data_IF_779634310523
#
_entry.id   IF_779634310523
#
_cell.length_a   1.000
_cell.length_b   1.000
_cell.length_c   1.000
_cell.angle_alpha   90.00
_cell.angle_beta   90.00
_cell.angle_gamma   90.00
#
_symmetry.space_group_name_H-M   'P 1'
#
loop_
_entity.id
_entity.type
_entity.pdbx_description
1 polymer ?
#
# COMPACT_ATOMS: atom_id res chain seq x y z
N UNK A 1 4.19 4.07 26.78
CA UNK A 1 3.98 4.20 25.37
C UNK A 1 4.87 3.14 24.92
N UNK A 2 4.21 2.48 23.74
CA UNK A 2 4.75 1.16 23.19
C UNK A 2 5.70 1.72 21.96
N UNK A 3 6.21 0.50 21.79
CA UNK A 3 7.44 0.83 20.05
C UNK A 3 6.42 1.10 18.73
N UNK A 4 5.32 0.48 18.92
CA UNK A 4 4.11 1.06 18.04
C UNK A 4 4.06 2.22 17.82
N UNK A 5 3.50 2.93 18.64
CA UNK A 5 3.24 4.13 19.09
C UNK A 5 3.89 5.42 18.39
N UNK A 6 5.70 5.08 18.42
CA UNK A 6 6.52 5.75 18.17
C UNK A 6 6.49 5.87 16.33
N UNK A 7 6.19 4.81 15.94
CA UNK A 7 6.59 4.07 14.58
C UNK A 7 5.45 4.36 13.77
N UNK A 8 4.17 4.12 14.00
CA UNK A 8 3.00 4.65 13.48
C UNK A 8 3.00 5.77 12.40
N UNK A 9 2.96 7.11 13.38
CA UNK A 9 3.09 8.45 12.21
C UNK A 9 4.14 8.22 11.06
N UNK A 10 5.20 6.91 11.01
CA UNK A 10 6.07 7.06 9.47
C UNK A 10 5.30 5.79 8.68
N UNK A 11 4.44 5.00 8.99
CA UNK A 11 4.19 4.12 8.68
C UNK A 11 2.70 4.45 8.36
N UNK A 12 2.87 5.31 6.93
CA UNK A 12 1.13 6.26 6.78
C UNK A 12 1.22 4.56 5.23
N UNK A 13 -0.51 4.33 5.21
CA UNK A 13 -0.43 3.22 4.26
C UNK A 13 -0.30 3.84 2.88
N UNK A 14 -1.24 5.36 2.18
CA UNK A 14 -0.90 5.97 1.32
C UNK A 14 0.54 6.03 0.59
N UNK A 15 1.42 6.16 1.56
CA UNK A 15 2.35 7.27 1.14
C UNK A 15 3.83 5.90 0.92
N UNK A 16 3.32 4.48 1.44
CA UNK A 16 4.31 3.84 1.30
C UNK A 16 3.61 2.94 0.33
N UNK A 17 2.57 2.39 -0.40
CA UNK A 17 1.92 2.17 -1.28
C UNK A 17 2.31 2.75 -2.60
N UNK A 18 2.35 4.85 -2.36
CA UNK A 18 3.57 5.64 -3.38
C UNK A 18 4.32 4.84 -4.00
N UNK A 19 5.30 4.70 -2.51
CA UNK A 19 6.76 4.61 -2.60
C UNK A 19 6.87 2.99 -2.91
N UNK A 20 6.00 1.95 -2.71
CA UNK A 20 6.38 0.85 -3.40
C UNK A 20 6.04 0.83 -4.79
N UNK A 21 4.88 1.47 -5.06
CA UNK A 21 4.55 1.21 -6.86
C UNK A 21 5.44 1.78 -7.78
N UNK A 22 5.99 2.87 -7.25
CA UNK A 22 7.00 3.81 -7.64
C UNK A 22 8.71 3.03 -7.91
N UNK A 23 9.11 2.46 -6.56
CA UNK A 23 10.10 1.29 -7.16
C UNK A 23 9.44 0.28 -7.35
N UNK A 24 8.50 -0.75 -7.43
CA UNK A 24 8.20 -1.75 -8.43
C UNK A 24 8.18 -1.33 -10.16
N UNK A 25 8.08 0.18 -10.19
CA UNK A 25 7.72 0.47 -11.58
C UNK A 25 9.28 0.73 -12.25
N UNK A 26 9.63 1.23 -11.32
CA UNK A 26 11.09 1.32 -11.65
C UNK A 26 11.83 0.33 -11.80
N UNK A 27 12.05 -0.50 -10.90
CA UNK A 27 12.32 -2.00 -10.94
C UNK A 27 12.27 -2.39 -11.96
N UNK A 28 10.93 -2.94 -12.61
CA UNK A 28 10.19 -2.94 -13.71
C UNK A 28 11.20 -2.77 -14.97
N UNK A 29 11.27 -0.95 -15.29
CA UNK A 29 11.73 -0.74 -16.36
C UNK A 29 13.30 -1.12 -16.58
N UNK A 30 13.90 -1.24 -15.07
CA UNK A 30 15.32 -1.68 -15.17
C UNK A 30 15.59 -2.77 -15.89
N UNK A 31 14.40 -3.80 -14.85
CA UNK A 31 14.69 -5.28 -15.06
C UNK A 31 15.15 -5.29 -16.98
N UNK A 32 13.48 -4.76 -17.66
CA UNK A 32 13.28 -5.06 -19.25
C UNK A 32 14.33 -4.24 -20.05
N UNK A 33 15.43 -3.40 -19.40
CA UNK A 33 16.18 -2.95 -20.22
C UNK A 33 17.74 -3.49 -20.32
N UNK A 34 18.06 -4.43 -18.85
CA UNK A 34 19.22 -4.72 -19.26
C UNK A 34 19.01 -6.73 -18.78
N UNK A 35 17.71 -7.26 -19.40
CA UNK A 35 17.36 -8.36 -18.75
C UNK A 35 18.58 -8.93 -19.38
N UNK A 36 19.08 -9.42 -20.18
CA UNK A 36 20.38 -10.04 -20.28
C UNK A 36 21.40 -10.01 -19.22
N UNK A 37 21.88 -8.95 -18.51
CA UNK A 37 23.01 -8.70 -17.54
C UNK A 37 22.62 -8.83 -16.86
N UNK A 38 21.20 -9.01 -15.96
CA UNK A 38 20.41 -9.74 -14.79
C UNK A 38 21.05 -11.12 -14.98
N UNK A 39 19.90 -11.81 -15.98
CA UNK A 39 20.80 -13.31 -16.52
C UNK A 39 21.90 -13.50 -16.28
N UNK A 40 23.04 -12.98 -16.68
CA UNK A 40 24.13 -13.82 -16.30
C UNK A 40 24.35 -13.19 -15.19
N UNK A 41 23.80 -12.18 -14.42
CA UNK A 41 24.55 -12.21 -13.01
C UNK A 41 23.95 -13.45 -12.24
N UNK A 42 22.58 -13.66 -12.20
CA UNK A 42 21.43 -14.47 -11.37
C UNK A 42 21.58 -15.66 -11.64
N UNK A 43 22.47 -16.40 -12.90
CA UNK A 43 22.24 -17.75 -13.23
C UNK A 43 23.89 -17.99 -13.38
N UNK A 44 24.53 -19.20 -12.63
CA UNK A 44 26.08 -19.32 -13.22
C UNK A 44 26.29 -20.47 -14.57
N UNK A 45 26.83 -20.53 -15.10
CA UNK A 45 27.45 -21.80 -15.76
C UNK A 45 26.51 -21.86 -17.02
N UNK A 46 25.41 -20.54 -17.38
CA UNK A 46 24.48 -20.87 -18.53
C UNK A 46 25.62 -21.08 -19.86
N UNK A 47 24.78 -21.97 -20.84
CA UNK A 47 25.01 -22.18 -22.07
C UNK A 47 24.39 -20.98 -22.79
N UNK A 48 24.89 -20.44 -23.92
CA UNK A 48 23.82 -19.54 -24.98
C UNK A 48 22.59 -19.57 -25.15
N UNK A 49 22.04 -21.10 -25.37
CA UNK A 49 20.75 -21.33 -25.43
C UNK A 49 19.98 -21.06 -24.04
N UNK A 50 20.76 -21.32 -22.84
CA UNK A 50 20.14 -21.16 -21.58
C UNK A 50 20.16 -19.63 -21.00
N UNK A 51 20.97 -18.86 -21.75
CA UNK A 51 20.89 -17.50 -21.30
C UNK A 51 20.05 -16.87 -22.24
N UNK A 52 19.57 -16.94 -23.28
CA UNK A 52 18.50 -16.46 -23.95
C UNK A 52 17.19 -16.83 -23.29
N UNK A 53 16.97 -18.00 -22.82
CA UNK A 53 15.99 -18.43 -21.88
C UNK A 53 15.91 -17.89 -20.48
N UNK A 54 16.95 -17.64 -19.64
CA UNK A 54 16.90 -16.79 -18.53
C UNK A 54 16.84 -15.38 -18.58
N UNK A 55 17.62 -14.85 -19.91
CA UNK A 55 16.95 -13.58 -20.36
C UNK A 55 15.48 -13.50 -20.87
N UNK A 56 14.57 -13.78 -21.33
CA UNK A 56 13.13 -14.00 -21.48
C UNK A 56 12.60 -14.10 -20.11
N UNK A 57 13.14 -15.00 -19.36
CA UNK A 57 12.61 -15.04 -17.72
C UNK A 57 12.34 -13.53 -17.00
N UNK A 58 13.69 -12.92 -17.10
CA UNK A 58 13.91 -11.56 -16.40
C UNK A 58 12.82 -10.30 -17.22
N UNK A 59 12.86 -10.53 -18.72
CA UNK A 59 11.90 -9.63 -19.28
C UNK A 59 10.20 -9.78 -18.71
N UNK A 60 10.12 -11.58 -18.70
CA UNK A 60 9.12 -11.70 -18.22
C UNK A 60 8.62 -11.37 -16.42
N UNK A 61 9.66 -11.42 -15.58
CA UNK A 61 9.80 -11.28 -14.46
C UNK A 61 9.29 -9.49 -14.57
N UNK A 62 9.91 -8.83 -15.38
CA UNK A 62 10.00 -6.88 -15.37
C UNK A 62 8.79 -6.87 -15.79
N UNK A 63 7.98 -7.49 -16.76
CA UNK A 63 6.32 -7.24 -17.29
C UNK A 63 5.47 -7.30 -15.90
N UNK A 64 5.50 -8.68 -14.98
CA UNK A 64 4.74 -9.29 -14.42
C UNK A 64 4.69 -7.91 -13.00
N UNK A 65 5.80 -7.24 -13.29
CA UNK A 65 6.26 -6.34 -11.87
C UNK A 65 5.37 -5.06 -12.33
N UNK A 66 5.02 -4.64 -13.31
CA UNK A 66 4.53 -3.02 -13.87
C UNK A 66 3.07 -3.05 -13.22
N UNK A 67 1.94 -4.62 -13.44
CA UNK A 67 0.88 -4.17 -13.00
C UNK A 67 0.82 -4.37 -11.18
N UNK A 68 1.49 -4.61 -10.79
CA UNK A 68 1.95 -4.45 -9.11
C UNK A 68 2.57 -2.92 -8.63
N UNK A 69 3.21 -2.45 -9.41
CA UNK A 69 3.56 -1.12 -9.00
C UNK A 69 1.89 -0.22 -9.22
N UNK A 70 1.56 -0.31 -10.37
CA UNK A 70 -0.14 0.67 -11.13
C UNK A 70 -0.80 0.16 -10.04
N UNK A 71 -1.10 -1.26 -9.38
CA UNK A 71 -1.98 -1.58 -8.27
C UNK A 71 -1.79 -1.24 -7.33
N UNK A 72 -0.49 -0.96 -6.72
CA UNK A 72 -0.06 -0.19 -5.62
C UNK A 72 -0.57 1.78 -5.18
N UNK A 73 -0.13 1.94 -6.70
CA UNK A 73 -0.45 3.81 -6.57
C UNK A 73 -2.12 3.64 -6.78
N UNK A 74 -2.63 2.86 -7.57
CA UNK A 74 -4.12 2.59 -7.92
C UNK A 74 -4.67 3.20 -6.16
N UNK A 75 -3.96 1.84 -5.80
CA UNK A 75 -5.24 1.83 -4.06
C UNK A 75 -4.77 3.41 -3.26
N UNK A 76 -3.42 4.09 -3.34
CA UNK A 76 -3.14 5.24 -2.84
C UNK A 76 -4.08 6.42 -3.17
N UNK A 77 -4.62 6.12 -4.24
CA UNK A 77 -4.98 6.98 -4.71
C UNK A 77 -6.40 7.07 -5.22
N UNK A 78 -6.87 6.16 -4.97
CA UNK A 78 -8.65 5.96 -5.15
C UNK A 78 -9.52 5.48 -3.77
N UNK A 79 -8.29 4.41 -3.00
CA UNK A 79 -8.66 4.21 -1.85
C UNK A 79 -8.42 4.98 -0.49
N UNK A 80 -9.24 5.31 0.19
CA UNK A 80 -9.24 6.16 1.53
C UNK A 80 -9.37 5.32 2.86
N UNK A 81 -8.73 5.78 3.77
CA UNK A 81 -9.03 5.37 5.52
C UNK A 81 -8.78 3.90 5.61
N UNK A 82 -9.44 3.13 6.03
CA UNK A 82 -9.20 1.98 6.66
C UNK A 82 -9.53 0.60 5.46
N UNK A 83 -10.10 0.77 4.32
CA UNK A 83 -10.19 0.27 3.18
C UNK A 83 -8.95 0.37 2.92
N UNK A 84 -8.43 1.54 2.80
CA UNK A 84 -6.77 1.38 2.36
C UNK A 84 -5.76 0.85 2.64
N UNK A 85 -5.52 1.22 4.55
CA UNK A 85 -4.77 0.09 5.38
C UNK A 85 -4.96 -1.60 5.14
N UNK A 86 -6.29 -1.89 4.86
CA UNK A 86 -6.39 -3.01 4.95
C UNK A 86 -5.88 -3.71 3.53
N UNK A 87 -6.25 -3.38 2.60
CA UNK A 87 -5.67 -3.41 1.09
C UNK A 87 -4.08 -3.60 1.28
N UNK A 88 -3.73 -2.20 1.61
CA UNK A 88 -1.99 -2.57 1.95
C UNK A 88 -1.57 -3.60 2.54
N UNK A 89 -2.06 -4.01 3.69
CA UNK A 89 -1.43 -5.25 4.64
C UNK A 89 -1.75 -6.31 3.67
N UNK A 90 -3.02 -6.78 3.43
CA UNK A 90 -3.20 -7.67 2.01
C UNK A 90 -1.97 -7.83 1.01
N UNK A 91 -2.11 -6.76 0.43
CA UNK A 91 -1.31 -6.42 -0.87
C UNK A 91 -0.25 -6.74 -0.68
N UNK A 92 0.56 -6.03 0.68
CA UNK A 92 1.69 -6.55 1.24
C UNK A 92 2.10 -7.88 1.60
N UNK A 93 1.14 -8.45 2.47
CA UNK A 93 1.64 -10.01 2.67
C UNK A 93 1.62 -10.84 1.54
N UNK A 94 0.41 -10.59 0.07
CA UNK A 94 0.67 -11.23 -0.90
C UNK A 94 1.81 -11.18 -1.90
N UNK A 95 2.48 -10.00 -1.86
CA UNK A 95 3.63 -9.52 -2.55
C UNK A 95 5.02 -10.37 -1.53
N UNK A 96 4.97 -9.95 -0.28
CA UNK A 96 5.98 -11.00 0.53
C UNK A 96 5.78 -12.42 0.31
N UNK A 97 4.64 -12.94 0.72
CA UNK A 97 4.70 -14.35 0.54
C UNK A 97 5.23 -15.16 -1.17
N UNK A 98 4.71 -14.29 -1.62
CA UNK A 98 5.15 -14.32 -3.93
C UNK A 98 6.41 -14.09 -3.49
N UNK A 99 7.16 -13.27 -3.01
CA UNK A 99 8.86 -13.04 -3.08
C UNK A 99 9.07 -13.89 -1.94
N UNK A 100 9.22 -14.65 -1.13
CA UNK A 100 9.41 -15.52 -0.53
C UNK A 100 9.42 -16.98 -1.37
N UNK A 101 8.23 -17.39 -1.67
CA UNK A 101 8.04 -18.71 -2.71
C UNK A 101 8.83 -18.39 -3.84
N UNK A 102 9.05 -17.30 -4.46
CA UNK A 102 10.28 -17.15 -5.58
C UNK A 102 11.60 -17.67 -5.56
N UNK A 103 11.81 -16.87 -4.43
CA UNK A 103 13.38 -16.78 -4.11
C UNK A 103 13.39 -18.23 -3.63
N UNK A 104 13.13 -19.00 -2.90
CA UNK A 104 12.91 -20.62 -2.32
C UNK A 104 13.00 -21.25 -3.87
N UNK A 105 12.19 -21.11 -4.85
CA UNK A 105 11.92 -21.94 -5.93
C UNK A 105 13.11 -21.97 -6.96
N UNK A 106 13.73 -20.47 -6.99
CA UNK A 106 14.86 -19.82 -7.77
C UNK A 106 16.13 -20.04 -7.38
N UNK A 107 15.97 -20.48 -6.15
CA UNK A 107 17.29 -21.10 -5.62
C UNK A 107 17.74 -22.36 -5.11
N UNK A 108 16.30 -22.96 -5.11
CA UNK A 108 16.41 -24.60 -5.57
C UNK A 108 16.77 -24.86 -7.07
N UNK A 109 16.64 -23.94 -8.06
CA UNK A 109 17.49 -24.51 -9.45
C UNK A 109 18.28 -23.90 -9.64
N UNK A 110 19.14 -23.08 -9.11
CA UNK A 110 20.46 -22.38 -9.42
C UNK A 110 20.71 -21.12 -9.58
N UNK A 111 20.02 -20.69 -9.47
CA UNK A 111 19.34 -18.64 -9.18
C UNK A 111 20.67 -18.58 -8.09
N UNK A 112 21.53 -17.54 -8.44
CA UNK A 112 22.52 -17.04 -7.70
C UNK A 112 21.64 -15.88 -6.76
N UNK A 113 21.95 -15.93 -5.25
CA UNK A 113 21.89 -15.07 -4.70
C UNK A 113 23.03 -13.97 -4.00
N UNK A 114 24.33 -14.36 -5.21
CA UNK A 114 25.52 -13.64 -5.38
C UNK A 114 25.31 -11.94 -6.32
N UNK A 115 24.13 -12.62 -7.21
CA UNK A 115 23.70 -11.61 -8.23
C UNK A 115 23.40 -9.81 -7.74
N UNK A 116 22.70 -9.26 -8.06
CA UNK A 116 22.59 -7.63 -7.60
C UNK A 116 22.68 -7.22 -6.47
N UNK A 117 22.98 -8.22 -5.26
CA UNK A 117 23.72 -8.38 -4.43
C UNK A 117 22.66 -8.07 -2.89
N UNK A 118 22.98 -7.91 -1.46
CA UNK A 118 22.15 -7.86 -0.98
C UNK A 118 21.41 -6.86 -0.84
N UNK A 119 22.30 -5.48 -1.09
CA UNK A 119 21.64 -4.27 -0.93
C UNK A 119 20.29 -3.99 -1.62
N UNK A 120 20.25 -4.80 -3.43
CA UNK A 120 19.26 -4.63 -4.14
C UNK A 120 17.57 -5.23 -3.71
N UNK A 121 17.89 -6.65 -3.16
CA UNK A 121 17.02 -7.32 -2.71
C UNK A 121 16.56 -6.62 -1.49
N UNK A 122 17.20 -5.65 -0.42
CA UNK A 122 16.53 -4.90 1.03
C UNK A 122 16.45 -4.05 0.08
N UNK A 123 16.25 -3.20 -1.36
CA UNK A 123 15.86 -1.98 -1.80
C UNK A 123 14.23 -2.72 -2.25
N UNK A 124 14.38 -3.63 -2.87
CA UNK A 124 13.09 -4.57 -3.09
C UNK A 124 11.99 -4.93 -2.25
N UNK A 125 12.47 -5.37 -1.71
CA UNK A 125 11.56 -6.30 -0.33
C UNK A 125 11.36 -4.97 0.82
N UNK A 126 12.06 -3.60 1.02
CA UNK A 126 11.82 -3.05 2.55
C UNK A 126 10.34 -2.32 2.46
N UNK A 127 10.18 -1.78 0.79
CA UNK A 127 8.92 -0.94 0.37
C UNK A 127 7.98 -2.17 0.92
N UNK A 128 7.97 -3.40 -0.07
CA UNK A 128 6.92 -4.42 0.64
C UNK A 128 6.46 -4.56 1.91
N UNK A 129 7.57 -4.54 2.92
CA UNK A 129 7.29 -4.78 4.04
C UNK A 129 6.87 -3.95 4.87
N UNK A 130 7.37 -2.63 3.84
CA UNK A 130 6.35 -1.15 4.65
C UNK A 130 4.99 -1.02 4.25
N UNK A 131 4.83 -1.35 3.04
CA UNK A 131 3.33 -1.41 2.54
C UNK A 131 2.27 -2.40 3.61
N UNK A 132 2.82 -3.70 3.68
CA UNK A 132 2.35 -4.69 4.65
C UNK A 132 2.03 -4.05 6.25
N UNK A 133 3.53 -3.78 7.29
CA UNK A 133 3.15 -3.14 8.31
C UNK A 133 2.26 -1.84 8.58
N UNK A 134 2.68 -0.96 7.88
CA UNK A 134 1.80 -0.10 7.44
C UNK A 134 0.50 0.02 7.00
N UNK A 135 -0.28 -0.90 6.60
CA UNK A 135 -1.65 -1.52 6.61
C UNK A 135 -1.78 -2.00 7.91
N UNK A 136 -1.42 -2.93 8.48
CA UNK A 136 -1.53 -4.08 9.72
C UNK A 136 -1.56 -2.89 10.63
N UNK A 137 -0.73 -2.07 10.99
CA UNK A 137 -0.26 -1.31 12.17
C UNK A 137 -1.85 -0.14 12.25
N UNK A 138 -2.25 0.09 10.57
CA UNK A 138 -3.33 0.97 10.73
C UNK A 138 -4.81 0.31 10.24
N UNK A 139 -4.53 -1.21 10.31
CA UNK A 139 -6.08 -1.99 10.24
C UNK A 139 -6.95 -0.85 10.43
N UNK A 140 -7.54 -0.93 11.87
CA UNK A 140 -8.32 -0.40 12.72
C UNK A 140 -8.31 1.74 12.68
N UNK A 141 -8.16 1.45 12.17
CA UNK A 141 -7.84 3.07 11.64
C UNK A 141 -9.34 4.06 11.83
N UNK A 142 -9.66 4.70 12.31
CA UNK A 142 -11.28 5.24 12.63
C UNK A 142 -11.12 6.20 11.75
N UNK A 143 -12.63 6.10 10.74
CA UNK A 143 -12.69 6.95 9.73
C UNK A 143 -13.14 8.67 9.96
N UNK A 144 -12.45 8.89 11.23
CA UNK A 144 -12.62 9.66 11.58
C UNK A 144 -12.89 11.48 10.79
N UNK A 145 -11.98 11.21 9.56
CA UNK A 145 -11.81 12.49 8.72
C UNK A 145 -13.39 12.30 7.57
N UNK A 146 -13.75 11.46 7.37
CA UNK A 146 -14.74 11.10 6.07
C UNK A 146 -16.34 12.37 6.64
N UNK A 147 -16.53 11.89 8.36
CA UNK A 147 -17.72 12.29 8.77
C UNK A 147 -17.81 14.35 9.02
N UNK A 148 -16.27 14.66 9.28
CA UNK A 148 -16.04 16.14 9.33
C UNK A 148 -16.62 16.67 8.32
N UNK A 149 -16.55 16.43 6.46
CA UNK A 149 -16.56 17.07 5.87
C UNK A 149 -18.28 16.85 5.18
N UNK A 150 -18.99 15.87 5.41
CA UNK A 150 -20.14 15.26 5.35
C UNK A 150 -21.26 16.49 5.64
N UNK A 151 -21.90 17.57 5.10
CA UNK A 151 -22.77 18.38 5.68
C UNK A 151 -23.86 17.63 5.76
N UNK A 152 -24.04 16.56 5.39
CA UNK A 152 -25.38 15.63 6.19
C UNK A 152 -25.18 14.40 7.39
N UNK A 153 -23.80 15.08 8.03
CA UNK A 153 -23.60 14.74 9.55
C UNK A 153 -24.98 14.93 10.37
N UNK A 154 -25.44 14.06 11.08
CA UNK A 154 -26.49 14.28 12.23
C UNK A 154 -25.78 15.38 13.34
N UNK A 155 -24.97 15.29 13.57
CA UNK A 155 -24.15 15.94 14.65
C UNK A 155 -24.09 17.79 13.56
N UNK A 156 -24.33 17.93 12.78
CA UNK A 156 -24.96 19.38 12.40
C UNK A 156 -26.43 19.65 12.26
N UNK A 157 -27.32 18.80 12.62
CA UNK A 157 -28.56 18.66 12.61
C UNK A 157 -28.95 18.96 14.13
N UNK A 158 -28.23 18.51 15.33
CA UNK A 158 -28.32 19.43 16.50
C UNK A 158 -28.26 20.65 16.79
N UNK A 159 -26.91 21.14 16.43
CA UNK A 159 -26.61 22.40 17.03
C UNK A 159 -27.67 23.72 16.81
N UNK A 160 -28.73 23.08 15.10
CA UNK A 160 -29.34 24.37 14.81
C UNK A 160 -30.62 24.23 15.80
N UNK A 161 -31.12 23.14 16.67
CA UNK A 161 -32.05 23.06 17.62
C UNK A 161 -32.41 23.77 18.73
N UNK A 162 -31.43 23.91 19.31
CA UNK A 162 -30.97 24.85 20.67
C UNK A 162 -31.33 26.01 20.45
N UNK A 163 -31.07 27.09 19.59
CA UNK A 163 -31.77 28.50 19.18
C UNK A 163 -33.11 28.74 18.83
N UNK A 164 -34.02 27.78 18.86
CA UNK A 164 -35.00 28.22 18.58
C UNK A 164 -36.41 27.79 19.32
N UNK A 165 -36.00 27.89 20.90
CA UNK A 165 -36.81 27.72 21.99
C UNK A 165 -36.83 29.01 23.20
N UNK A 166 -36.63 30.19 22.22
CA UNK A 166 -37.04 31.55 23.32
C UNK A 166 -38.44 32.16 22.78
N UNK A 167 -39.38 32.61 23.14
CA UNK A 167 -40.41 33.24 23.62
C UNK A 167 -41.69 32.84 22.47
N UNK A 168 -42.66 32.69 23.07
CA UNK A 168 -43.89 33.06 22.51
C UNK A 168 -44.45 32.85 24.15
N UNK A 169 -44.41 33.30 25.49
CA UNK A 169 -44.95 33.05 26.33
C UNK A 169 -46.81 33.87 26.29
N UNK A 170 -48.41 33.35 26.02
CA UNK A 170 -49.21 34.15 26.14
C UNK A 170 -49.90 34.63 26.40
N UNK A 171 -50.27 35.83 26.92
CA UNK A 171 -50.87 36.54 27.94
C UNK A 171 -52.52 35.75 27.54
N UNK A 172 -52.14 35.61 29.42
CA UNK A 172 -53.83 35.19 30.38
C UNK A 172 -55.09 35.84 29.54
N UNK A 173 -56.30 35.47 28.84
CA UNK A 173 -57.35 35.53 28.47
C UNK A 173 -58.18 36.30 29.85
N UNK A 174 -58.19 37.30 30.03
CA UNK A 174 -59.04 37.96 31.70
C UNK A 174 -60.88 37.99 30.87
N UNK A 175 -61.20 36.12 31.35
CA UNK A 175 -62.63 36.59 31.48
C UNK A 175 -63.49 37.40 32.26
N UNK A 176 -63.98 38.79 32.16
CA UNK A 176 -64.97 39.35 33.20
C UNK A 176 -66.28 38.68 33.17
N UNK A 177 -66.86 39.05 34.29
CA UNK A 177 -68.39 38.34 34.61
C UNK A 177 -69.32 39.18 34.20
#
# INVERSE_FOLDING_TARGET
>A
MGVTDNVKPYLKPKEWLIIGGVVQLGFAIWLMMDAEGFAEKAWTDLTASELEIATSYELFWGWFSVPWGIWAIMIATMVTGRQQARVAALTGLMLFLHGVVFFMLATGEGYSTDGPGPLLALVFFLPIVAIGLSGALNWNMEEELYDRHDPRSPDMAGSRRVGARRGWSHPPHRVGG
#
